data_IF_778427590231
#
_entry.id   IF_778427590231
#
_cell.length_a   1.000
_cell.length_b   1.000
_cell.length_c   1.000
_cell.angle_alpha   90.00
_cell.angle_beta   90.00
_cell.angle_gamma   90.00
#
_symmetry.space_group_name_H-M   'P 1'
#
loop_
_entity.id
_entity.type
_entity.pdbx_description
1 polymer ?
#
# COMPACT_ATOMS: atom_id res chain seq x y z
N UNK A 1 -71.72 14.09 -63.39
CA UNK A 1 -71.52 15.05 -63.33
C UNK A 1 -70.82 15.09 -61.79
N UNK A 2 -69.69 15.72 -61.91
CA UNK A 2 -68.66 16.03 -60.76
C UNK A 2 -67.98 15.07 -59.67
N UNK A 3 -66.62 15.04 -59.93
CA UNK A 3 -65.75 14.59 -59.61
C UNK A 3 -65.42 15.14 -57.76
N UNK A 4 -64.64 14.45 -57.43
CA UNK A 4 -64.08 15.00 -56.14
C UNK A 4 -63.06 14.10 -55.73
N UNK A 5 -62.04 14.54 -56.30
CA UNK A 5 -60.34 14.59 -55.67
C UNK A 5 -60.38 13.92 -54.42
N UNK A 6 -59.91 12.96 -53.94
CA UNK A 6 -59.35 12.89 -52.26
C UNK A 6 -58.13 13.09 -52.06
N UNK A 7 -57.44 13.92 -51.64
CA UNK A 7 -56.34 13.70 -50.94
C UNK A 7 -55.50 12.93 -50.49
N UNK A 8 -53.89 12.33 -51.13
CA UNK A 8 -53.70 11.28 -50.55
C UNK A 8 -52.26 12.08 -49.74
N UNK A 9 -52.54 12.57 -48.29
CA UNK A 9 -51.31 12.63 -47.46
C UNK A 9 -49.97 12.01 -46.77
N UNK A 10 -49.06 12.07 -46.89
CA UNK A 10 -48.27 10.93 -47.09
C UNK A 10 -47.52 10.75 -45.49
N UNK A 11 -47.76 9.41 -45.17
CA UNK A 11 -47.47 8.93 -43.58
C UNK A 11 -46.27 8.49 -43.63
N UNK A 12 -45.22 9.05 -44.31
CA UNK A 12 -44.03 8.24 -44.23
C UNK A 12 -42.89 8.81 -44.05
N UNK A 13 -42.88 9.87 -43.15
CA UNK A 13 -41.77 10.98 -42.50
C UNK A 13 -41.42 10.62 -41.25
N UNK A 14 -42.85 9.94 -40.27
CA UNK A 14 -42.83 10.44 -39.06
C UNK A 14 -41.79 8.83 -38.31
N UNK A 15 -41.22 7.91 -39.27
CA UNK A 15 -40.76 6.57 -38.71
C UNK A 15 -39.17 6.56 -38.56
N UNK A 16 -38.64 7.88 -39.37
CA UNK A 16 -36.83 7.70 -39.00
C UNK A 16 -36.19 8.79 -38.23
N UNK A 17 -36.94 9.09 -37.51
CA UNK A 17 -36.72 9.99 -36.29
C UNK A 17 -36.62 9.49 -35.09
N UNK A 18 -37.18 8.60 -34.44
CA UNK A 18 -36.91 7.76 -33.27
C UNK A 18 -36.21 6.65 -33.63
N UNK A 19 -35.47 6.23 -34.79
CA UNK A 19 -33.91 5.04 -34.36
C UNK A 19 -32.52 5.59 -34.21
N UNK A 20 -32.60 7.40 -34.09
CA UNK A 20 -31.56 7.72 -33.76
C UNK A 20 -31.40 8.04 -32.33
N UNK A 21 -32.11 8.13 -31.42
CA UNK A 21 -32.23 8.55 -30.05
C UNK A 21 -31.75 7.71 -29.45
N UNK A 22 -31.63 6.05 -29.47
CA UNK A 22 -31.68 5.02 -28.60
C UNK A 22 -30.13 4.53 -28.82
N UNK A 23 -29.51 5.40 -29.46
CA UNK A 23 -27.47 4.64 -29.29
C UNK A 23 -26.82 5.28 -28.35
N UNK A 24 -27.71 6.35 -27.84
CA UNK A 24 -26.62 7.71 -26.67
C UNK A 24 -26.83 6.84 -25.33
N UNK A 25 -27.21 5.80 -25.08
CA UNK A 25 -27.39 5.40 -23.39
C UNK A 25 -26.74 3.89 -23.60
N UNK A 26 -25.37 3.80 -23.94
CA UNK A 26 -24.20 3.08 -23.82
C UNK A 26 -23.88 3.43 -22.08
N UNK A 27 -24.39 2.95 -21.30
CA UNK A 27 -24.60 3.16 -19.70
C UNK A 27 -23.13 2.71 -19.67
N UNK A 28 -22.47 3.70 -19.23
CA UNK A 28 -21.14 3.33 -18.58
C UNK A 28 -21.48 2.21 -16.73
N UNK A 29 -21.48 0.87 -17.60
CA UNK A 29 -21.67 -0.19 -16.20
C UNK A 29 -19.91 0.28 -15.42
N UNK A 30 -20.71 0.64 -14.33
CA UNK A 30 -19.57 1.23 -13.10
C UNK A 30 -18.35 -0.10 -13.31
N UNK A 31 -17.31 0.26 -13.16
CA UNK A 31 -15.90 -0.50 -13.41
C UNK A 31 -16.62 -1.22 -12.21
N UNK A 32 -16.08 -2.76 -12.29
CA UNK A 32 -15.63 -3.21 -10.96
C UNK A 32 -14.44 -2.32 -9.51
N UNK A 33 -14.54 -2.23 -8.34
CA UNK A 33 -14.07 -1.82 -7.87
C UNK A 33 -12.53 -2.46 -8.09
N UNK A 34 -11.62 -1.88 -7.29
CA UNK A 34 -10.24 -2.11 -7.87
C UNK A 34 -10.12 -2.99 -6.17
N UNK A 35 -9.44 -4.20 -6.09
CA UNK A 35 -9.51 -5.13 -4.83
C UNK A 35 -8.32 -4.48 -3.87
N UNK A 36 -8.07 -4.02 -3.26
CA UNK A 36 -6.86 -3.48 -2.62
C UNK A 36 -6.41 -4.85 -1.52
N UNK A 37 -5.04 -4.60 -1.07
CA UNK A 37 -4.86 -5.87 -0.72
C UNK A 37 -3.41 -5.36 0.14
N UNK A 38 -3.37 -5.46 1.68
CA UNK A 38 -2.34 -5.43 2.82
C UNK A 38 -2.27 -6.44 3.63
N UNK A 39 -1.35 -6.63 4.41
CA UNK A 39 -1.21 -7.05 5.63
C UNK A 39 -1.43 -6.03 6.97
N UNK A 40 -1.68 -6.77 7.87
CA UNK A 40 -1.97 -6.17 9.37
C UNK A 40 -0.48 -5.53 9.41
N UNK A 41 -0.38 -4.26 9.44
CA UNK A 41 1.02 -2.88 9.73
C UNK A 41 0.70 -1.72 9.95
N UNK A 42 0.02 -1.43 11.53
CA UNK A 42 -0.08 -0.27 12.17
C UNK A 42 0.97 0.33 12.15
N UNK A 43 1.05 1.71 12.09
CA UNK A 43 -0.59 2.66 12.31
C UNK A 43 -0.89 2.64 10.29
N UNK A 44 0.22 1.93 9.32
CA UNK A 44 -0.56 2.35 7.97
C UNK A 44 -1.64 1.54 7.28
N UNK A 45 -1.86 0.56 8.04
CA UNK A 45 -3.05 -0.90 7.02
C UNK A 45 -3.09 -1.74 8.88
N UNK A 46 -4.55 -1.75 9.26
CA UNK A 46 -4.63 -2.07 9.91
C UNK A 46 -6.77 -1.97 10.07
N UNK A 47 -7.38 -3.05 9.76
CA UNK A 47 -8.60 -3.03 9.87
C UNK A 47 -9.13 -2.51 11.12
N UNK A 48 -8.54 -2.46 12.13
CA UNK A 48 -9.24 -1.62 13.49
C UNK A 48 -8.79 -0.36 13.83
N UNK A 49 -8.29 0.19 12.92
CA UNK A 49 -8.14 1.73 12.39
C UNK A 49 -9.05 2.73 11.78
N UNK A 50 -8.88 3.99 12.08
CA UNK A 50 -9.76 4.54 11.15
C UNK A 50 -9.46 4.37 9.42
N UNK A 51 -10.11 3.90 8.65
CA UNK A 51 -10.39 4.13 7.40
C UNK A 51 -9.15 2.85 6.97
N UNK A 52 -9.05 1.99 8.17
CA UNK A 52 -8.41 0.77 8.03
C UNK A 52 -6.81 1.52 8.08
N UNK A 53 -6.25 1.97 8.24
CA UNK A 53 -4.81 2.63 8.75
C UNK A 53 -4.49 4.32 7.41
N UNK A 54 -3.54 4.70 8.04
CA UNK A 54 -3.37 5.84 7.21
C UNK A 54 -2.64 5.91 5.48
N UNK A 55 -2.31 4.34 5.58
CA UNK A 55 -2.06 4.08 3.78
C UNK A 55 -3.26 3.73 2.64
N UNK A 56 -3.90 2.79 3.81
CA UNK A 56 -5.19 2.62 3.52
C UNK A 56 -6.16 3.54 2.93
N UNK A 57 -6.41 4.97 3.66
CA UNK A 57 -6.88 5.96 3.74
C UNK A 57 -6.53 7.11 2.59
N UNK A 58 -4.94 7.16 2.70
CA UNK A 58 -4.36 7.93 1.50
C UNK A 58 -4.97 7.46 0.05
N UNK A 59 -4.52 5.94 0.02
CA UNK A 59 -4.60 5.43 -0.98
C UNK A 59 -5.89 4.90 -1.62
N UNK A 60 -6.55 5.38 -1.05
CA UNK A 60 -8.16 4.89 -1.44
C UNK A 60 -9.09 6.27 -1.75
N UNK A 61 -8.12 7.04 -1.55
CA UNK A 61 -8.59 8.59 -1.41
C UNK A 61 -8.09 8.86 -2.63
N UNK A 62 -6.92 8.81 -2.54
CA UNK A 62 -5.89 9.79 -4.31
C UNK A 62 -6.47 8.36 -5.56
N UNK A 63 -6.79 7.33 -5.36
CA UNK A 63 -7.38 6.28 -6.48
C UNK A 63 -8.77 6.93 -6.76
N UNK A 64 -9.81 7.32 -5.75
CA UNK A 64 -11.23 7.76 -5.73
C UNK A 64 -10.90 8.95 -6.62
N UNK A 65 -9.66 10.02 -5.85
CA UNK A 65 -9.25 11.57 -6.72
C UNK A 65 -9.50 10.86 -8.66
N UNK A 66 -8.90 10.06 -8.63
CA UNK A 66 -8.97 9.42 -10.35
C UNK A 66 -9.50 8.66 -10.63
N UNK A 67 -10.70 8.89 -10.25
CA UNK A 67 -11.78 7.92 -10.64
C UNK A 67 -12.18 6.73 -10.40
N UNK A 68 -11.27 5.80 -9.55
CA UNK A 68 -11.58 4.73 -8.93
C UNK A 68 -11.96 4.21 -7.64
N UNK A 69 -12.91 3.44 -7.81
CA UNK A 69 -14.00 2.71 -6.70
C UNK A 69 -12.66 1.96 -6.38
N UNK A 70 -12.79 1.12 -4.86
CA UNK A 70 -11.82 0.40 -4.31
C UNK A 70 -12.59 -0.08 -3.31
N UNK A 71 -11.88 -1.98 -2.89
CA UNK A 71 -12.27 -2.47 -1.77
C UNK A 71 -10.94 -2.67 -0.96
N UNK A 72 -10.92 -2.68 0.43
CA UNK A 72 -9.88 -2.69 0.68
C UNK A 72 -9.83 -4.45 1.40
N UNK A 73 -8.98 -5.63 1.31
CA UNK A 73 -8.94 -6.53 1.93
C UNK A 73 -7.09 -6.78 3.45
N UNK A 74 -7.61 -7.21 4.22
CA UNK A 74 -6.62 -7.62 4.91
C UNK A 74 -6.15 -9.24 5.06
N UNK A 75 -4.72 -9.44 4.83
CA UNK A 75 -4.33 -10.93 5.14
C UNK A 75 -3.04 -10.61 5.04
N UNK A 76 -2.42 -11.94 5.31
CA UNK A 76 -0.83 -11.92 5.78
C UNK A 76 -0.21 -11.61 4.89
N UNK A 77 1.05 -11.06 4.38
CA UNK A 77 1.65 -10.33 3.53
C UNK A 77 2.02 -11.70 2.27
N UNK A 78 2.67 -12.77 2.46
CA UNK A 78 2.74 -13.85 1.79
C UNK A 78 1.73 -14.12 0.84
N UNK A 79 0.04 -13.98 1.14
CA UNK A 79 -1.07 -14.38 0.46
C UNK A 79 -1.35 -13.05 -0.06
N UNK A 80 -1.09 -11.82 0.45
CA UNK A 80 -1.21 -10.32 -0.50
C UNK A 80 -0.40 -10.99 -1.62
N UNK A 81 0.82 -11.10 -1.75
CA UNK A 81 1.62 -10.91 -2.66
C UNK A 81 1.58 -12.25 -3.70
N UNK A 82 0.95 -13.28 -3.37
CA UNK A 82 0.36 -14.02 -3.97
C UNK A 82 -0.97 -14.25 -4.80
N UNK A 83 -1.58 -13.72 -4.22
CA UNK A 83 -3.37 -13.09 -4.55
C UNK A 83 -3.25 -12.33 -5.52
N UNK A 84 -2.06 -11.32 -5.47
CA UNK A 84 -1.83 -9.93 -7.00
C UNK A 84 -1.26 -11.12 -7.52
N UNK A 85 -0.37 -11.97 -7.80
CA UNK A 85 0.16 -12.63 -8.74
C UNK A 85 -0.64 -13.67 -9.37
N UNK A 86 -1.82 -13.53 -8.91
CA UNK A 86 -3.15 -14.77 -8.91
C UNK A 86 -4.16 -14.48 -9.14
N UNK A 87 -3.85 -12.51 -9.94
CA UNK A 87 -5.34 -12.40 -10.39
C UNK A 87 -6.38 -11.89 -9.23
N UNK A 88 -6.29 -12.34 -7.89
CA UNK A 88 -7.15 -12.53 -6.28
C UNK A 88 -7.22 -10.92 -6.49
N UNK A 89 -6.24 -10.18 -6.56
CA UNK A 89 -6.36 -8.97 -6.05
C UNK A 89 -5.73 -7.64 -6.82
N UNK A 90 -5.89 -6.71 -7.00
CA UNK A 90 -5.50 -5.63 -8.21
C UNK A 90 -4.11 -5.03 -7.59
N UNK A 91 -4.43 -4.34 -6.54
CA UNK A 91 -3.10 -3.62 -5.84
C UNK A 91 -3.26 -3.64 -4.59
N UNK A 92 -1.52 -4.12 -4.29
CA UNK A 92 -0.93 -4.18 -3.19
C UNK A 92 -0.57 -2.30 -2.84
N UNK A 93 -0.98 -1.91 -1.37
CA UNK A 93 -1.25 -0.41 -1.36
C UNK A 93 0.06 -0.54 -0.08
N UNK A 94 0.44 -1.41 0.26
CA UNK A 94 1.68 -0.71 0.87
C UNK A 94 3.23 -1.85 0.59
N UNK A 95 3.69 -1.44 -0.11
CA UNK A 95 4.70 -2.45 -0.88
C UNK A 95 5.88 -1.51 -0.72
N UNK A 96 7.02 -1.89 -0.45
CA UNK A 96 8.33 -1.31 -0.69
C UNK A 96 9.21 -2.16 -2.20
N UNK A 97 9.57 -0.83 -2.96
CA UNK A 97 10.14 -1.65 -4.26
C UNK A 97 11.16 -2.65 -4.05
N UNK A 98 10.96 -3.62 -5.03
CA UNK A 98 12.23 -4.41 -5.02
C UNK A 98 12.22 -4.85 -6.41
N UNK A 99 12.80 -5.27 -7.29
CA UNK A 99 13.39 -5.79 -8.94
C UNK A 99 12.18 -6.73 -8.87
N UNK A 100 12.43 -8.07 -7.57
CA UNK A 100 11.35 -9.37 -8.02
C UNK A 100 9.94 -9.10 -8.62
N UNK A 101 9.67 -7.82 -6.87
CA UNK A 101 7.93 -7.77 -7.67
C UNK A 101 7.65 -6.86 -8.84
N UNK A 102 8.48 -6.14 -9.17
CA UNK A 102 8.63 -5.24 -10.59
C UNK A 102 8.87 -6.50 -11.40
N UNK A 103 9.01 -7.89 -11.97
CA UNK A 103 8.63 -8.74 -12.53
C UNK A 103 7.37 -8.74 -12.98
N UNK A 104 6.45 -8.76 -11.92
CA UNK A 104 5.42 -8.88 -11.63
C UNK A 104 4.27 -7.91 -11.61
N UNK A 105 4.59 -6.65 -11.09
CA UNK A 105 3.70 -5.44 -10.57
C UNK A 105 4.48 -4.56 -11.41
N UNK A 106 3.80 -3.36 -11.47
CA UNK A 106 3.94 -1.78 -11.44
C UNK A 106 4.46 -1.02 -10.44
N UNK A 107 5.13 -0.42 -10.14
CA UNK A 107 5.33 0.41 -8.88
C UNK A 107 4.71 1.96 -9.65
N UNK A 108 4.03 2.54 -8.32
CA UNK A 108 3.87 4.03 -8.43
C UNK A 108 4.39 4.25 -7.58
N UNK A 109 4.76 6.23 -8.14
CA UNK A 109 5.64 6.83 -7.43
C UNK A 109 5.43 7.00 -5.89
N UNK A 110 6.68 7.12 -4.88
CA UNK A 110 6.36 6.43 -3.68
C UNK A 110 5.44 7.62 -2.61
N UNK A 111 4.46 7.36 -2.12
CA UNK A 111 3.64 7.95 -1.38
C UNK A 111 3.59 8.69 -0.23
N UNK A 112 4.54 7.70 0.59
CA UNK A 112 4.99 7.96 1.91
C UNK A 112 6.46 7.41 2.04
N UNK A 113 7.12 7.85 2.86
CA UNK A 113 8.59 7.04 3.44
C UNK A 113 8.78 6.79 4.60
N UNK A 114 9.07 5.31 4.82
CA UNK A 114 9.33 4.86 6.06
C UNK A 114 10.89 4.91 6.34
N UNK A 115 11.16 4.77 7.88
CA UNK A 115 12.58 4.96 8.37
C UNK A 115 12.36 3.55 8.63
N UNK A 116 13.44 2.48 8.21
CA UNK A 116 13.67 0.90 9.04
C UNK A 116 14.78 1.56 9.69
N UNK A 117 14.71 0.86 11.34
CA UNK A 117 15.81 1.00 11.68
C UNK A 117 15.97 -0.44 12.83
N UNK A 118 17.57 -0.16 13.21
CA UNK A 118 17.60 -1.44 14.24
C UNK A 118 17.11 -1.33 15.95
N UNK A 119 16.63 -2.09 16.19
CA UNK A 119 16.19 -2.05 17.75
C UNK A 119 17.36 -2.72 18.22
N UNK A 120 17.66 -2.38 19.79
CA UNK A 120 18.47 -2.90 20.39
C UNK A 120 18.11 -2.99 22.19
N UNK A 121 18.43 -3.81 23.39
CA UNK A 121 18.12 -3.44 24.52
C UNK A 121 19.23 -2.37 24.72
N UNK A 122 18.11 -1.49 25.68
CA UNK A 122 19.37 -0.57 26.02
C UNK A 122 20.23 -0.94 26.42
N UNK A 123 21.19 0.29 26.50
CA UNK A 123 22.73 -0.43 27.39
C UNK A 123 23.02 -1.46 26.51
N UNK A 124 22.60 -1.70 25.72
CA UNK A 124 23.51 -3.29 25.12
C UNK A 124 24.95 -2.53 24.45
N UNK A 125 25.05 -0.83 24.02
CA UNK A 125 26.36 -0.16 23.66
C UNK A 125 26.70 -0.71 21.95
N UNK A 126 25.67 -1.18 21.26
CA UNK A 126 25.69 -1.88 19.74
C UNK A 126 25.89 -0.79 18.69
N UNK A 127 27.25 -0.38 18.11
CA UNK A 127 27.78 0.97 17.32
C UNK A 127 27.28 -0.22 15.64
N UNK A 128 26.63 0.81 15.21
CA UNK A 128 26.24 0.41 13.79
C UNK A 128 26.44 2.13 13.08
N UNK A 129 27.40 1.51 11.68
CA UNK A 129 27.78 2.39 10.58
C UNK A 129 27.69 2.04 9.41
N UNK A 130 27.79 0.87 9.24
CA UNK A 130 27.41 -0.02 8.01
C UNK A 130 27.08 -1.63 8.04
N UNK A 131 26.96 -2.35 7.04
CA UNK A 131 26.06 -3.26 7.15
C UNK A 131 27.35 -4.15 7.81
N UNK A 132 28.22 -4.41 7.27
CA UNK A 132 29.31 -5.27 8.47
C UNK A 132 29.60 -4.85 9.69
N UNK A 133 29.50 -3.80 10.74
CA UNK A 133 29.26 -3.79 11.70
C UNK A 133 28.32 -4.31 12.68
N UNK A 134 27.35 -5.33 11.81
CA UNK A 134 26.18 -5.72 12.19
C UNK A 134 26.38 -7.97 12.15
N UNK A 135 27.35 -8.14 11.55
CA UNK A 135 27.58 -9.42 11.46
C UNK A 135 28.03 -9.96 12.84
N UNK A 136 28.47 -9.35 13.62
CA UNK A 136 28.19 -10.06 14.86
C UNK A 136 27.15 -10.77 15.91
N UNK A 137 25.97 -9.81 15.67
CA UNK A 137 24.75 -10.08 16.09
C UNK A 137 23.85 -10.80 15.82
N UNK A 138 22.89 -11.52 16.06
CA UNK A 138 21.49 -12.02 15.64
C UNK A 138 20.31 -11.09 15.51
N UNK A 139 19.89 -10.75 14.08
CA UNK A 139 18.65 -10.06 14.18
C UNK A 139 17.58 -10.81 13.73
N UNK A 140 16.59 -10.13 14.51
CA UNK A 140 15.34 -10.55 14.05
C UNK A 140 14.63 -9.96 13.06
N UNK A 141 13.93 -10.34 11.92
CA UNK A 141 13.79 -9.93 10.60
C UNK A 141 12.09 -10.04 10.66
N UNK A 142 11.26 -9.93 10.17
CA UNK A 142 9.79 -10.02 9.48
C UNK A 142 9.99 -10.40 8.63
N UNK A 143 9.44 -12.33 8.33
CA UNK A 143 9.34 -12.81 7.15
C UNK A 143 8.65 -12.56 5.98
N UNK A 144 9.03 -12.26 4.77
CA UNK A 144 9.44 -11.96 3.45
C UNK A 144 9.05 -9.93 3.49
N UNK A 145 9.20 -9.53 4.21
CA UNK A 145 9.59 -7.96 4.41
C UNK A 145 11.01 -7.91 3.26
N UNK A 146 10.98 -7.28 2.35
CA UNK A 146 12.24 -6.76 1.65
C UNK A 146 12.65 -5.05 2.57
N UNK A 147 13.61 -4.93 2.78
CA UNK A 147 14.17 -4.23 3.95
C UNK A 147 15.02 -3.05 2.81
N UNK A 148 16.38 -3.30 2.66
CA UNK A 148 17.20 -3.05 2.22
C UNK A 148 18.31 -4.04 1.20
N UNK A 149 18.11 -3.75 -0.44
CA UNK A 149 18.73 -4.77 -1.22
C UNK A 149 20.44 -4.80 -0.20
N UNK A 150 21.16 -4.72 0.29
CA UNK A 150 22.40 -4.66 0.80
C UNK A 150 22.23 -5.51 2.40
N UNK A 151 21.24 -5.08 3.10
CA UNK A 151 20.97 -6.13 4.16
C UNK A 151 20.42 -7.23 3.76
N UNK A 152 19.34 -7.69 2.49
CA UNK A 152 18.69 -9.13 2.22
C UNK A 152 19.63 -9.34 1.64
N UNK A 153 20.22 -9.05 1.07
CA UNK A 153 21.08 -9.87 0.37
C UNK A 153 22.90 -10.24 0.77
N UNK A 154 23.30 -9.23 1.95
CA UNK A 154 24.72 -9.92 2.57
C UNK A 154 24.03 -12.02 3.20
N UNK A 155 24.88 -12.84 2.54
CA UNK A 155 24.95 -14.21 3.16
C UNK A 155 25.20 -14.20 4.83
N UNK A 156 26.41 -12.94 5.16
CA UNK A 156 27.27 -12.78 6.79
C UNK A 156 26.22 -12.15 7.73
N UNK A 157 24.89 -11.80 7.52
CA UNK A 157 24.14 -11.58 8.18
C UNK A 157 23.14 -12.72 8.94
N UNK A 158 23.10 -12.81 10.42
CA UNK A 158 22.42 -13.47 11.08
C UNK A 158 21.22 -13.32 11.09
N UNK A 159 20.70 -13.23 10.46
CA UNK A 159 18.67 -12.97 10.44
C UNK A 159 17.97 -14.32 10.89
N UNK A 160 17.51 -13.88 11.58
CA UNK A 160 16.10 -14.93 12.48
C UNK A 160 14.83 -14.55 12.16
N UNK A 161 14.57 -15.41 11.09
CA UNK A 161 13.02 -15.06 10.12
C UNK A 161 11.61 -14.95 11.82
N UNK A 162 11.09 -14.26 11.85
CA UNK A 162 10.01 -14.05 12.85
C UNK A 162 8.54 -13.87 11.99
N UNK A 163 7.23 -14.15 12.55
CA UNK A 163 5.84 -14.00 11.45
C UNK A 163 5.21 -12.27 12.31
N UNK A 164 6.09 -11.78 12.70
CA UNK A 164 6.20 -10.47 13.44
C UNK A 164 6.22 -9.57 14.06
N UNK A 165 6.79 -8.00 14.35
CA UNK A 165 7.38 -7.33 14.72
C UNK A 165 7.18 -7.32 16.64
N UNK A 166 6.23 -8.19 17.24
CA UNK A 166 5.53 -8.27 18.37
C UNK A 166 6.49 -9.38 18.65
N UNK A 167 6.83 -10.47 18.15
CA UNK A 167 7.56 -11.64 17.98
C UNK A 167 9.12 -11.37 18.20
N UNK A 168 9.65 -10.27 16.97
CA UNK A 168 10.50 -9.94 17.52
C UNK A 168 11.39 -8.76 18.26
N UNK A 169 10.34 -8.13 18.37
CA UNK A 169 10.60 -7.17 19.88
C UNK A 169 10.79 -8.40 21.63
N UNK A 170 9.83 -9.09 21.53
CA UNK A 170 10.18 -9.90 22.34
C UNK A 170 11.07 -10.70 23.00
N UNK A 171 11.16 -11.55 21.59
CA UNK A 171 12.71 -12.33 21.53
C UNK A 171 13.60 -11.49 21.97
N UNK A 172 13.97 -10.23 21.40
CA UNK A 172 15.04 -9.26 21.77
C UNK A 172 14.89 -8.78 23.18
N UNK A 173 13.31 -8.17 23.84
CA UNK A 173 13.63 -8.30 25.22
C UNK A 173 14.23 -9.58 26.00
N UNK A 174 13.98 -10.74 25.29
CA UNK A 174 14.32 -11.74 26.52
C UNK A 174 15.49 -12.04 26.30
N UNK A 175 16.54 -11.59 25.30
CA UNK A 175 17.68 -11.52 24.65
C UNK A 175 17.78 -13.03 23.92
N UNK A 176 16.88 -12.99 23.47
CA UNK A 176 16.95 -14.39 22.48
C UNK A 176 18.16 -13.75 20.80
N UNK A 177 17.16 -12.74 20.91
CA UNK A 177 18.20 -11.79 19.23
C UNK A 177 19.05 -10.57 20.22
N UNK A 178 19.89 -10.36 19.22
CA UNK A 178 20.64 -9.26 19.93
C UNK A 178 19.78 -8.09 19.50
N UNK A 179 19.42 -8.20 18.29
CA UNK A 179 18.48 -6.40 17.37
C UNK A 179 17.69 -7.00 16.76
N UNK A 180 16.72 -6.30 17.01
CA UNK A 180 15.39 -6.46 15.70
C UNK A 180 14.75 -4.93 14.73
N UNK A 181 14.61 -5.72 13.56
CA UNK A 181 14.10 -4.06 12.45
C UNK A 181 12.77 -4.17 12.41
N UNK A 182 12.90 -3.30 12.19
CA UNK A 182 10.91 -2.39 11.94
C UNK A 182 11.31 -1.12 11.48
N UNK A 183 9.88 -0.48 11.24
CA UNK A 183 9.82 1.00 10.90
C UNK A 183 9.34 1.87 11.91
N UNK A 184 10.21 2.79 11.95
CA UNK A 184 10.24 3.69 13.57
C UNK A 184 8.35 3.66 13.70
N UNK A 185 7.60 4.37 12.90
CA UNK A 185 6.32 4.65 13.38
C UNK A 185 5.76 3.44 13.83
N UNK A 186 5.92 2.56 12.83
CA UNK A 186 4.97 1.21 13.40
C UNK A 186 5.89 0.56 14.80
N UNK A 187 7.15 0.02 14.57
CA UNK A 187 7.49 0.51 16.50
C UNK A 187 6.61 1.21 17.07
N UNK A 188 7.12 2.51 17.14
CA UNK A 188 6.46 2.92 18.43
C UNK A 188 4.65 3.47 18.56
N UNK A 189 4.05 3.14 17.28
CA UNK A 189 2.69 2.27 17.96
C UNK A 189 2.52 0.92 18.26
N UNK A 190 3.46 0.31 17.60
CA UNK A 190 3.51 -0.83 18.80
C UNK A 190 3.87 -0.79 20.34
N UNK A 191 4.78 0.11 20.82
CA UNK A 191 5.05 0.47 21.72
C UNK A 191 3.88 1.29 22.86
N UNK A 192 3.42 2.19 21.96
CA UNK A 192 1.97 3.42 22.68
C UNK A 192 0.98 2.24 22.94
N UNK A 193 0.97 0.43 22.41
CA UNK A 193 -0.10 -0.32 22.51
C UNK A 193 0.34 -1.69 23.37
N UNK A 194 0.44 -2.56 22.19
CA UNK A 194 0.52 -4.20 22.64
C UNK A 194 1.57 -4.37 23.31
N UNK A 195 3.25 -3.66 23.19
CA UNK A 195 4.26 -3.67 23.63
C UNK A 195 4.81 -2.10 24.89
N UNK A 196 3.87 -2.05 25.44
CA UNK A 196 4.38 -0.62 26.10
C UNK A 196 4.88 -1.17 27.32
N UNK A 197 4.97 -2.24 27.64
CA UNK A 197 5.76 -2.83 28.59
C UNK A 197 7.20 -2.95 27.91
N UNK A 198 7.23 -3.34 27.25
CA UNK A 198 8.84 -3.41 26.35
C UNK A 198 9.44 -1.60 26.37
N UNK A 199 8.64 -0.98 26.23
CA UNK A 199 9.20 0.47 25.55
C UNK A 199 10.71 1.02 26.48
N UNK A 200 10.60 0.74 27.71
CA UNK A 200 11.60 1.45 28.93
C UNK A 200 12.44 0.93 28.38
N UNK A 201 12.94 -0.34 27.98
CA UNK A 201 14.26 -1.42 27.82
C UNK A 201 14.50 -1.45 26.42
N UNK A 202 13.89 -1.34 25.54
CA UNK A 202 14.56 -1.06 23.94
C UNK A 202 14.78 0.47 23.70
N UNK A 203 15.54 0.38 22.93
CA UNK A 203 16.11 2.09 22.24
C UNK A 203 16.57 1.52 20.35
N UNK A 204 16.07 2.56 19.81
CA UNK A 204 16.43 2.79 18.44
C UNK A 204 18.14 3.21 18.24
N UNK A 205 18.93 2.25 17.22
CA UNK A 205 19.73 2.71 16.61
C UNK A 205 20.03 3.84 15.83
N UNK A 206 21.35 4.49 15.73
CA UNK A 206 21.53 5.61 14.84
C UNK A 206 22.63 5.33 14.10
N UNK A 207 23.10 5.32 12.52
CA UNK A 207 21.69 6.25 11.71
C UNK A 207 20.55 4.77 11.57
N UNK A 208 19.28 4.91 11.11
CA UNK A 208 18.10 4.30 10.23
C UNK A 208 19.16 3.02 9.46
N UNK A 209 18.66 2.09 9.08
CA UNK A 209 19.50 1.31 8.28
C UNK A 209 19.05 1.31 6.95
N UNK A 210 17.87 1.84 6.71
CA UNK A 210 17.58 2.46 5.28
C UNK A 210 16.13 3.65 5.64
N UNK A 211 15.75 4.01 4.24
CA UNK A 211 14.92 5.00 4.17
C UNK A 211 13.86 4.70 2.46
N UNK A 212 12.57 3.97 3.05
CA UNK A 212 12.23 3.20 1.94
C UNK A 212 10.32 4.00 1.74
N UNK A 213 10.27 4.56 0.49
CA UNK A 213 9.42 4.65 -0.25
C UNK A 213 8.36 3.98 -0.09
N UNK A 214 6.93 4.36 -0.03
CA UNK A 214 6.16 3.22 -0.05
C UNK A 214 5.02 3.55 -0.83
N UNK A 215 4.85 2.66 -1.44
CA UNK A 215 4.28 2.41 -2.99
C UNK A 215 3.00 1.64 -3.01
N UNK A 216 2.26 1.91 -4.13
CA UNK A 216 0.88 1.04 -4.64
C UNK A 216 1.86 -0.20 -5.60
N UNK A 217 1.85 -1.29 -5.65
CA UNK A 217 1.78 -1.90 -6.49
C UNK A 217 0.77 -2.82 -7.75
N UNK A 218 0.46 -2.44 -8.38
CA UNK A 218 -0.61 -3.04 -9.30
C UNK A 218 -0.52 -4.03 -10.33
N UNK A 219 -0.87 -4.98 -10.00
CA UNK A 219 -0.24 -6.29 -10.98
C UNK A 219 -0.46 -5.90 -12.72
N UNK A 220 0.30 -6.14 -13.15
CA UNK A 220 0.79 -6.02 -14.69
C UNK A 220 -0.33 -6.85 -15.77
N UNK A 221 -1.40 -8.00 -15.17
CA UNK A 221 -2.41 -8.14 -15.98
C UNK A 221 -3.40 -7.64 -16.00
N UNK A 222 -3.67 -6.52 -15.51
CA UNK A 222 -4.49 -5.49 -15.78
C UNK A 222 -4.28 -4.61 -16.75
N UNK A 223 -5.30 -4.52 -17.82
CA UNK A 223 -5.32 -3.97 -19.16
C UNK A 223 -4.63 -2.27 -18.67
N UNK A 224 -5.62 -1.88 -17.72
CA UNK A 224 -5.44 -0.51 -17.34
C UNK A 224 -4.22 -0.32 -16.06
N UNK A 225 -3.23 -1.14 -15.86
CA UNK A 225 -2.55 -0.69 -14.77
C UNK A 225 -1.72 0.70 -14.78
N UNK A 226 -1.43 0.91 -16.10
CA UNK A 226 -0.13 2.27 -16.49
C UNK A 226 -1.10 3.38 -15.94
N UNK A 227 -2.64 3.49 -16.60
CA UNK A 227 -3.42 4.34 -16.23
C UNK A 227 -4.08 4.80 -15.28
N UNK A 228 -3.76 3.72 -14.16
CA UNK A 228 -4.31 3.74 -12.49
C UNK A 228 -2.99 4.33 -11.78
N UNK A 229 -1.76 3.64 -11.96
CA UNK A 229 -0.37 4.61 -11.56
C UNK A 229 -0.67 6.29 -11.77
N UNK A 230 -0.63 6.45 -13.07
CA UNK A 230 -0.27 7.71 -13.53
C UNK A 230 -1.41 8.48 -13.01
N UNK A 231 -3.32 8.18 -12.63
CA UNK A 231 -4.03 8.65 -12.26
C UNK A 231 -3.50 8.73 -10.58
N UNK A 232 -2.88 7.72 -9.71
CA UNK A 232 -2.79 7.89 -9.04
C UNK A 232 -1.65 8.75 -8.18
N UNK A 233 -0.74 8.53 -9.11
CA UNK A 233 0.37 9.56 -8.85
C UNK A 233 0.18 11.35 -9.11
N UNK A 234 -0.75 11.45 -9.61
CA UNK A 234 -1.09 12.66 -10.27
C UNK A 234 -2.17 13.24 -9.11
N UNK A 235 -3.09 12.23 -8.71
CA UNK A 235 -3.74 12.49 -7.43
C UNK A 235 -3.13 12.53 -6.10
N UNK A 236 -1.98 11.73 -5.54
CA UNK A 236 -1.40 12.21 -4.87
C UNK A 236 -0.82 14.02 -4.34
N UNK A 237 -0.25 14.00 -6.07
CA UNK A 237 0.71 15.76 -6.21
C UNK A 237 -0.49 16.49 -5.80
N UNK A 238 -1.84 16.31 -6.58
CA UNK A 238 -2.69 17.29 -6.65
C UNK A 238 -3.45 16.99 -4.76
N UNK A 239 -3.28 16.08 -3.99
CA UNK A 239 -3.57 16.24 -2.32
C UNK A 239 -2.53 16.86 -1.58
N UNK A 240 -1.07 16.82 -2.06
CA UNK A 240 -0.07 17.23 -1.70
C UNK A 240 -0.13 19.03 -1.66
N UNK A 241 -0.31 19.62 -3.06
CA UNK A 241 -0.61 20.69 -3.12
C UNK A 241 -1.91 21.35 -2.81
N UNK A 242 -3.29 21.05 -2.37
CA UNK A 242 -4.09 21.32 -1.93
C UNK A 242 -4.48 21.16 -0.33
N UNK A 243 -3.07 20.49 0.25
CA UNK A 243 -3.32 20.33 1.76
C UNK A 243 -3.94 18.63 2.17
N UNK A 244 -4.87 18.51 1.29
CA UNK A 244 -5.68 17.59 1.97
C UNK A 244 -4.83 16.00 2.47
N UNK A 245 -3.23 15.93 1.72
CA UNK A 245 -2.63 14.87 2.00
C UNK A 245 -2.35 14.99 3.40
N UNK A 246 -1.77 16.51 3.65
CA UNK A 246 -1.11 16.59 5.03
C UNK A 246 -2.42 16.22 6.43
N UNK A 247 -3.61 17.01 6.33
CA UNK A 247 -4.93 17.12 6.63
C UNK A 247 -4.89 15.51 6.93
N UNK A 248 -4.61 14.30 5.94
CA UNK A 248 -4.78 12.91 6.38
C UNK A 248 -4.17 12.23 6.86
N UNK A 249 -2.89 13.27 7.00
CA UNK A 249 -1.61 12.31 7.95
C UNK A 249 -2.15 12.96 9.88
N UNK A 250 -2.41 14.32 9.37
CA UNK A 250 -2.78 14.70 11.24
C UNK A 250 -4.24 13.90 11.63
N UNK A 251 -4.99 13.63 10.70
CA UNK A 251 -5.78 12.62 11.27
C UNK A 251 -5.84 11.44 11.51
N UNK A 252 -4.79 10.88 11.42
CA UNK A 252 -4.26 9.25 12.11
C UNK A 252 -2.76 10.00 13.27
N UNK A 253 -3.07 10.96 13.47
CA UNK A 253 -2.41 10.97 14.57
C UNK A 253 -0.46 10.59 14.42
N UNK A 254 0.27 10.48 13.17
CA UNK A 254 1.52 10.30 13.16
C UNK A 254 2.25 11.30 13.06
N UNK A 255 2.02 12.89 14.01
CA UNK A 255 3.28 13.47 14.00
C UNK A 255 3.32 13.75 15.60
#
# INVERSE_FOLDING_TARGET
MKQCLADQWPFRAFRATLLLGSLLCAGLAPADPLRLVANAWAPYTDHRLLNNGLASDLVSTALRRAGYDSEYVEVPWARAIRGLQQDQYDVVISAWYSEERAAYGAFSAPYLSNRVRLLERKGSDISFQRIQDLYPYSIAVVRDYAYDPAFDTDEKLKRVPVRSFEVAANMLAAGRVDLAVEDEYAAGFHFSRSLRSLRAGLEFLSPPLSENGLHILVRRSLENYAEIIEGFDRAIEEMKADGSYERLIDRHQLR
#
